data_IF_965437887847
#
_entry.id   IF_965437887847
#
_cell.length_a   1.000
_cell.length_b   1.000
_cell.length_c   1.000
_cell.angle_alpha   90.00
_cell.angle_beta   90.00
_cell.angle_gamma   90.00
#
_symmetry.space_group_name_H-M   'P 1'
#
loop_
_entity.id
_entity.type
_entity.pdbx_description
1 polymer ?
#
# COMPACT_ATOMS: atom_id res chain seq x y z
N UNK A 1 17.29 -44.43 -0.52
CA UNK A 1 16.40 -43.62 -0.98
C UNK A 1 15.90 -42.52 0.18
N UNK A 2 16.13 -41.52 0.38
CA UNK A 2 15.97 -40.31 1.08
C UNK A 2 14.63 -39.97 1.87
N UNK A 3 14.48 -40.47 3.20
CA UNK A 3 13.05 -39.96 4.02
C UNK A 3 12.40 -39.16 4.15
N UNK A 4 11.61 -38.33 4.25
CA UNK A 4 11.39 -37.36 4.29
C UNK A 4 11.99 -36.74 5.94
N UNK A 5 12.33 -35.59 6.54
CA UNK A 5 12.74 -34.97 7.57
C UNK A 5 11.06 -34.95 8.24
N UNK A 6 11.48 -34.81 9.55
CA UNK A 6 10.62 -34.59 10.70
C UNK A 6 9.95 -33.17 10.60
N UNK A 7 10.67 -32.37 10.48
CA UNK A 7 10.55 -30.94 9.61
C UNK A 7 9.18 -30.99 8.68
N UNK A 8 9.87 -31.77 7.49
CA UNK A 8 8.59 -31.48 6.24
C UNK A 8 7.21 -32.31 6.26
N UNK A 9 7.31 -33.15 7.55
CA UNK A 9 6.01 -34.10 7.84
C UNK A 9 5.75 -32.97 8.54
N UNK A 10 6.07 -32.34 9.83
CA UNK A 10 5.15 -31.05 10.55
C UNK A 10 4.89 -30.07 9.84
N UNK A 11 5.28 -29.61 8.65
CA UNK A 11 4.88 -27.89 7.80
C UNK A 11 4.19 -28.67 6.78
N UNK A 12 3.63 -30.04 6.47
CA UNK A 12 2.71 -30.62 5.95
C UNK A 12 1.58 -30.79 6.69
N UNK A 13 1.74 -31.65 8.20
CA UNK A 13 0.75 -31.24 8.69
C UNK A 13 0.00 -29.96 9.01
N UNK A 14 0.54 -29.54 9.35
CA UNK A 14 0.14 -27.59 9.41
C UNK A 14 -0.75 -26.70 7.90
N UNK A 15 -0.20 -27.26 6.64
CA UNK A 15 -0.23 -26.81 5.60
C UNK A 15 0.70 -25.92 4.75
N UNK A 16 2.19 -25.88 5.42
CA UNK A 16 3.01 -25.32 5.55
C UNK A 16 4.16 -25.67 4.47
N UNK A 17 3.57 -26.72 3.84
CA UNK A 17 4.77 -27.32 3.35
C UNK A 17 5.02 -26.34 2.26
N UNK A 18 5.78 -25.49 1.62
CA UNK A 18 6.22 -24.81 0.53
C UNK A 18 6.40 -25.91 -0.65
N UNK A 19 6.19 -25.36 -1.96
CA UNK A 19 5.78 -26.03 -3.20
C UNK A 19 7.01 -27.12 -3.74
N UNK A 20 8.29 -27.36 -2.92
CA UNK A 20 9.47 -27.56 -3.19
C UNK A 20 9.61 -29.20 -3.21
N UNK A 21 8.44 -29.93 -2.39
CA UNK A 21 8.57 -31.39 -2.48
C UNK A 21 7.11 -32.07 -2.18
N UNK A 22 6.96 -33.26 -3.36
CA UNK A 22 5.64 -33.46 -3.05
C UNK A 22 5.53 -34.75 -1.93
N UNK A 23 5.25 -34.00 -0.51
CA UNK A 23 5.44 -34.60 0.44
C UNK A 23 4.34 -35.63 0.37
N UNK A 24 3.26 -35.90 -0.47
CA UNK A 24 2.02 -36.86 -0.82
C UNK A 24 2.67 -37.43 -1.55
N UNK A 25 3.39 -37.13 -2.62
CA UNK A 25 3.41 -38.43 -3.39
C UNK A 25 4.78 -38.98 -2.59
N UNK A 26 5.47 -38.71 -2.00
CA UNK A 26 6.22 -39.87 -1.23
C UNK A 26 5.69 -40.74 0.36
N UNK A 27 4.69 -39.85 0.60
CA UNK A 27 3.80 -40.57 1.81
C UNK A 27 3.08 -41.82 0.83
N UNK A 28 2.70 -41.54 -0.12
CA UNK A 28 2.09 -42.45 -1.36
C UNK A 28 2.90 -43.68 -1.49
N UNK A 29 4.32 -43.32 -1.75
CA UNK A 29 5.51 -44.81 -2.05
C UNK A 29 5.88 -45.09 -0.66
N UNK A 30 5.80 -44.46 0.43
CA UNK A 30 7.28 -44.97 0.66
C UNK A 30 6.02 -45.12 2.59
N UNK A 31 6.06 -46.40 2.59
CA UNK A 31 5.26 -47.25 4.03
C UNK A 31 5.87 -46.29 5.64
N UNK A 32 7.48 -46.27 5.58
CA UNK A 32 7.80 -45.90 6.77
C UNK A 32 7.76 -44.78 7.10
N UNK A 33 7.81 -44.05 5.92
CA UNK A 33 7.31 -42.46 6.13
C UNK A 33 6.01 -41.91 6.18
N UNK A 34 5.01 -43.00 6.21
CA UNK A 34 3.89 -42.80 6.20
C UNK A 34 3.51 -43.40 7.62
N UNK A 35 4.36 -44.54 8.32
CA UNK A 35 3.80 -44.81 9.98
C UNK A 35 4.87 -43.97 10.32
N UNK A 36 5.18 -42.85 10.57
CA UNK A 36 6.07 -41.69 10.95
C UNK A 36 5.18 -40.76 11.28
N UNK A 37 4.91 -40.29 9.88
CA UNK A 37 3.36 -39.31 10.23
C UNK A 37 2.19 -39.97 10.62
N UNK A 38 1.51 -40.84 10.70
CA UNK A 38 0.74 -41.61 11.67
C UNK A 38 1.05 -41.03 13.12
N UNK A 39 2.13 -41.43 12.95
CA UNK A 39 2.75 -41.17 14.60
C UNK A 39 2.24 -39.63 15.10
N UNK A 40 2.85 -38.51 14.73
CA UNK A 40 2.95 -37.63 14.68
C UNK A 40 1.45 -36.94 14.35
N UNK A 41 0.95 -36.88 13.58
CA UNK A 41 -0.51 -36.59 13.45
C UNK A 41 -1.53 -37.46 14.92
N UNK A 42 -1.09 -38.58 15.48
CA UNK A 42 -1.56 -38.44 16.85
C UNK A 42 -1.21 -37.71 17.88
N UNK A 43 0.00 -37.17 18.36
CA UNK A 43 0.45 -36.60 19.11
C UNK A 43 -0.40 -34.89 19.05
N UNK A 44 -0.07 -34.60 17.94
CA UNK A 44 -0.13 -32.92 17.28
C UNK A 44 -1.84 -32.60 17.33
N UNK A 45 -2.93 -33.99 17.09
CA UNK A 45 -3.95 -33.55 17.33
C UNK A 45 -4.55 -34.29 18.59
N UNK A 46 -3.87 -34.24 19.52
CA UNK A 46 -4.33 -34.10 21.06
C UNK A 46 -3.93 -32.70 21.37
N UNK A 47 -2.72 -32.07 21.17
CA UNK A 47 -2.53 -30.97 21.30
C UNK A 47 -3.61 -30.03 20.78
N UNK A 48 -4.21 -29.66 19.39
CA UNK A 48 -4.80 -29.08 19.25
C UNK A 48 -6.72 -29.35 19.88
N UNK A 49 -6.78 -30.40 20.56
CA UNK A 49 -8.04 -30.45 21.52
C UNK A 49 -7.71 -29.71 22.58
N UNK A 50 -6.72 -29.06 23.36
CA UNK A 50 -6.53 -28.62 24.24
C UNK A 50 -7.44 -27.76 24.74
N UNK A 51 -8.34 -26.97 25.21
CA UNK A 51 -9.08 -25.97 25.59
C UNK A 51 -8.12 -24.65 26.10
N UNK A 52 -8.67 -23.51 25.07
CA UNK A 52 -7.57 -22.40 24.69
C UNK A 52 -8.19 -21.89 26.35
N UNK A 53 -6.91 -21.47 27.43
CA UNK A 53 -7.68 -21.18 28.48
C UNK A 53 -8.29 -19.17 28.04
N UNK A 54 -8.79 -18.88 29.27
CA UNK A 54 -9.75 -18.09 28.79
C UNK A 54 -8.82 -16.87 29.26
N UNK A 55 -8.56 -15.79 28.71
CA UNK A 55 -7.85 -14.90 28.87
C UNK A 55 -7.93 -14.08 30.11
N UNK A 56 -7.89 -13.19 30.96
CA UNK A 56 -8.64 -11.86 31.80
C UNK A 56 -8.70 -10.43 31.03
N UNK A 57 -10.41 -9.86 31.54
CA UNK A 57 -10.19 -8.77 30.14
C UNK A 57 -9.35 -7.78 30.58
N UNK A 58 -8.43 -7.48 31.36
CA UNK A 58 -7.10 -6.56 31.60
C UNK A 58 -5.99 -7.29 30.45
N UNK A 59 -5.91 -8.42 30.29
CA UNK A 59 -4.80 -9.44 29.27
C UNK A 59 -4.30 -8.52 27.98
N UNK A 60 -5.29 -7.68 27.21
CA UNK A 60 -5.09 -6.83 26.38
C UNK A 60 -4.17 -5.20 26.67
N UNK A 61 -4.32 -5.28 27.80
CA UNK A 61 -3.93 -3.98 28.28
C UNK A 61 -2.61 -4.42 28.46
N UNK A 62 -2.19 -4.88 29.58
CA UNK A 62 -1.18 -5.95 29.78
C UNK A 62 -0.13 -5.71 28.70
N UNK A 63 -0.47 -6.55 27.69
CA UNK A 63 0.15 -6.78 26.65
C UNK A 63 0.44 -5.65 25.97
N UNK A 64 -0.78 -4.69 25.94
CA UNK A 64 -0.29 -3.33 25.45
C UNK A 64 0.80 -2.85 25.65
N UNK A 65 0.55 -2.93 27.26
CA UNK A 65 1.75 -1.78 28.05
C UNK A 65 3.34 -2.54 28.03
N UNK A 66 3.47 -3.52 27.74
CA UNK A 66 4.20 -3.71 27.31
C UNK A 66 4.74 -3.49 25.63
N UNK A 67 4.22 -4.03 25.08
CA UNK A 67 4.58 -3.62 23.74
C UNK A 67 4.76 -2.43 22.85
N UNK A 68 3.74 -1.77 23.90
CA UNK A 68 3.74 -0.20 23.05
C UNK A 68 5.32 0.55 23.26
N UNK A 69 6.09 0.40 24.16
CA UNK A 69 7.34 0.76 23.81
C UNK A 69 8.10 0.53 22.80
N UNK A 70 7.65 -0.64 22.25
CA UNK A 70 8.40 -0.96 21.47
C UNK A 70 7.85 -1.23 19.93
N UNK A 71 6.84 -0.42 19.97
CA UNK A 71 6.40 -0.09 18.48
C UNK A 71 7.00 1.29 18.30
N UNK A 72 7.57 1.16 16.62
CA UNK A 72 7.71 3.01 15.94
C UNK A 72 6.40 3.55 16.35
N UNK A 73 6.34 4.24 17.82
CA UNK A 73 5.61 6.02 17.75
C UNK A 73 5.70 6.75 16.30
N UNK A 74 4.43 6.39 15.52
CA UNK A 74 3.85 7.37 14.64
C UNK A 74 3.50 9.03 15.47
N UNK A 75 4.32 10.14 15.04
CA UNK A 75 4.05 10.94 15.75
C UNK A 75 2.64 11.67 15.20
N UNK A 76 0.92 11.35 15.65
CA UNK A 76 -0.20 12.51 15.09
C UNK A 76 0.47 13.74 14.88
N UNK A 77 0.38 14.41 13.92
CA UNK A 77 0.52 15.98 13.66
C UNK A 77 -0.49 16.80 14.11
N UNK A 78 -0.83 16.46 15.35
CA UNK A 78 -1.24 17.48 16.63
C UNK A 78 -0.83 18.81 16.55
N UNK A 79 0.57 18.95 16.57
CA UNK A 79 0.86 20.23 16.48
C UNK A 79 0.92 21.58 15.38
N UNK A 80 0.23 21.19 14.39
CA UNK A 80 -0.39 22.00 13.90
C UNK A 80 -1.62 22.59 13.94
N UNK A 81 -2.24 22.61 14.96
CA UNK A 81 -3.56 22.69 15.04
C UNK A 81 -3.17 24.26 16.82
N UNK A 82 -2.26 25.03 16.78
CA UNK A 82 -2.05 25.87 17.44
C UNK A 82 -2.50 27.63 16.98
N UNK A 83 -3.55 27.88 17.23
CA UNK A 83 -4.52 29.28 16.37
C UNK A 83 -3.50 30.25 16.82
N UNK A 84 -2.72 30.40 17.80
CA UNK A 84 -2.07 32.29 17.76
C UNK A 84 -1.00 32.35 16.80
N UNK A 85 -0.63 31.21 16.15
CA UNK A 85 0.59 30.75 15.21
C UNK A 85 0.09 31.75 13.87
N UNK A 86 -1.40 31.35 13.46
CA UNK A 86 -1.74 31.35 12.30
C UNK A 86 -1.89 33.09 12.28
N UNK A 87 -2.61 33.84 13.40
CA UNK A 87 -2.96 35.31 13.25
C UNK A 87 -1.50 36.19 12.89
N UNK A 88 -0.56 35.58 13.17
CA UNK A 88 1.23 36.40 13.10
C UNK A 88 1.59 35.82 11.82
N UNK A 89 1.25 35.00 11.36
CA UNK A 89 1.62 34.06 9.80
C UNK A 89 0.82 34.48 8.79
N UNK A 90 -0.75 35.00 9.34
CA UNK A 90 -2.10 35.48 8.44
C UNK A 90 -1.22 37.23 7.34
N UNK A 91 -1.02 37.69 9.07
CA UNK A 91 -0.25 39.24 8.60
C UNK A 91 0.66 39.43 7.86
N UNK A 92 1.53 38.49 8.26
CA UNK A 92 2.94 38.05 7.46
C UNK A 92 2.80 37.97 5.71
N UNK A 93 1.49 37.33 5.49
CA UNK A 93 1.33 36.65 3.87
C UNK A 93 0.45 37.89 3.51
N UNK A 94 -0.39 38.14 4.19
CA UNK A 94 -0.73 39.74 3.30
C UNK A 94 -0.42 40.71 2.78
N UNK A 95 0.81 41.02 3.83
CA UNK A 95 2.18 42.23 3.35
C UNK A 95 2.97 42.01 2.20
N UNK A 96 3.27 40.69 2.36
CA UNK A 96 3.92 39.81 1.43
C UNK A 96 3.53 39.96 0.06
N UNK A 97 1.73 39.52 -0.35
CA UNK A 97 0.84 39.95 -1.31
C UNK A 97 0.49 41.37 -1.58
N UNK A 98 0.32 41.92 -0.87
CA UNK A 98 0.68 43.49 -1.04
C UNK A 98 1.64 44.08 -1.79
N UNK A 99 2.56 43.55 -1.52
CA UNK A 99 4.21 44.13 -1.69
C UNK A 99 4.32 43.56 -3.10
N UNK A 100 4.00 42.48 -3.35
CA UNK A 100 4.19 41.61 -4.53
C UNK A 100 3.72 42.00 -5.40
N UNK A 101 1.82 42.33 -5.29
CA UNK A 101 1.36 42.81 -6.14
C UNK A 101 1.42 43.91 -6.57
N UNK A 102 1.93 45.10 -6.12
CA UNK A 102 2.68 46.61 -6.12
C UNK A 102 4.02 46.52 -6.91
N UNK A 103 4.42 45.47 -6.53
CA UNK A 103 5.78 45.59 -7.54
C UNK A 103 5.62 44.84 -8.51
N UNK A 104 4.60 43.96 -9.17
CA UNK A 104 4.27 43.47 -9.95
C UNK A 104 3.56 44.27 -11.20
N UNK A 105 2.30 45.14 -10.74
CA UNK A 105 1.92 46.29 -11.25
C UNK A 105 2.81 47.29 -11.87
N UNK A 106 3.84 47.93 -10.62
CA UNK A 106 4.34 49.12 -11.35
C UNK A 106 5.72 48.92 -11.73
N UNK A 107 6.63 47.28 -11.66
CA UNK A 107 7.60 47.64 -12.81
C UNK A 107 7.77 46.57 -13.70
N UNK A 108 7.54 46.45 -14.80
CA UNK A 108 7.87 45.53 -15.89
C UNK A 108 9.48 45.42 -15.87
N UNK A 109 9.33 44.42 -14.95
CA UNK A 109 10.63 43.56 -14.90
C UNK A 109 10.39 42.47 -16.07
N UNK A 110 11.61 42.26 -16.80
CA UNK A 110 11.51 40.64 -17.50
C UNK A 110 12.02 39.45 -16.31
N UNK A 111 11.39 38.68 -16.12
CA UNK A 111 11.59 37.61 -15.21
C UNK A 111 13.30 37.28 -14.90
N UNK A 112 13.86 37.88 -13.62
CA UNK A 112 15.02 36.79 -13.52
C UNK A 112 14.45 35.25 -12.91
N UNK A 113 15.40 34.72 -13.94
CA UNK A 113 15.63 33.34 -14.20
C UNK A 113 15.90 33.08 -12.38
N UNK A 114 15.43 32.97 -11.91
CA UNK A 114 16.12 32.30 -10.18
C UNK A 114 16.16 30.97 -10.43
N UNK A 115 17.38 30.20 -11.42
CA UNK A 115 18.14 29.32 -11.62
C UNK A 115 18.14 28.85 -10.10
N UNK A 116 17.12 28.18 -8.82
CA UNK A 116 17.26 26.82 -8.18
C UNK A 116 18.61 25.85 -8.85
N UNK A 117 19.50 25.78 -8.64
CA UNK A 117 20.33 24.98 -9.16
C UNK A 117 20.33 24.08 -7.95
N UNK A 118 19.17 23.60 -8.35
CA UNK A 118 19.38 21.74 -7.61
C UNK A 118 20.48 20.96 -7.88
N UNK A 119 21.50 21.30 -7.44
CA UNK A 119 22.74 20.30 -8.14
C UNK A 119 22.24 18.77 -6.86
N UNK A 120 20.74 18.52 -7.45
CA UNK A 120 20.92 17.47 -6.94
C UNK A 120 21.10 16.41 -8.28
N UNK A 121 22.34 15.42 -7.63
CA UNK A 121 22.97 14.69 -8.96
C UNK A 121 21.52 13.54 -9.77
N UNK A 122 21.02 13.55 -10.81
CA UNK A 122 20.20 13.07 -11.46
C UNK A 122 20.03 11.64 -10.65
N UNK A 123 20.97 10.82 -10.22
CA UNK A 123 20.60 9.86 -9.92
C UNK A 123 20.02 9.57 -8.35
N UNK A 124 20.30 10.75 -7.94
CA UNK A 124 19.28 10.40 -6.50
C UNK A 124 17.93 11.31 -6.29
N UNK A 125 17.69 12.18 -7.50
CA UNK A 125 16.68 12.56 -7.71
C UNK A 125 15.77 11.41 -8.33
N UNK A 126 16.61 10.67 -9.44
CA UNK A 126 15.70 9.47 -9.74
C UNK A 126 15.67 8.80 -8.34
N UNK A 127 16.73 8.35 -7.65
CA UNK A 127 16.21 6.82 -6.78
C UNK A 127 15.23 7.63 -5.72
N UNK A 128 15.15 9.04 -5.31
CA UNK A 128 13.88 9.58 -4.30
C UNK A 128 12.51 9.07 -5.68
N UNK A 129 12.42 9.64 -6.68
CA UNK A 129 11.48 9.78 -7.24
C UNK A 129 10.45 8.36 -7.69
N UNK A 130 11.75 6.81 -7.48
CA UNK A 130 11.56 5.69 -7.45
C UNK A 130 10.68 5.23 -6.52
N UNK A 131 11.51 5.55 -5.10
CA UNK A 131 10.72 5.32 -4.02
C UNK A 131 9.75 5.68 -3.57
N UNK A 132 9.19 7.05 -4.07
CA UNK A 132 8.33 7.52 -3.48
C UNK A 132 6.78 6.85 -4.56
N UNK A 133 7.52 6.97 -6.21
CA UNK A 133 6.53 6.16 -7.05
C UNK A 133 6.00 5.08 -6.27
N UNK A 134 6.87 3.48 -5.80
CA UNK A 134 6.53 2.51 -5.15
C UNK A 134 5.27 3.02 -3.85
N UNK A 135 5.84 3.67 -2.74
CA UNK A 135 4.90 3.51 -1.87
C UNK A 135 3.58 4.49 -2.57
N UNK A 136 3.63 5.10 -3.46
CA UNK A 136 2.29 5.51 -4.21
C UNK A 136 1.66 4.23 -4.61
N UNK A 137 2.54 3.12 -5.29
CA UNK A 137 1.62 1.98 -5.82
C UNK A 137 0.88 1.40 -4.91
N UNK A 138 1.63 0.79 -3.69
CA UNK A 138 1.35 0.02 -2.71
C UNK A 138 0.13 0.73 -2.10
N UNK A 139 -0.07 2.02 -1.56
CA UNK A 139 -0.99 2.64 -1.07
C UNK A 139 -2.55 2.68 -1.92
N UNK A 140 -2.04 2.62 -3.69
CA UNK A 140 -3.18 2.64 -4.62
C UNK A 140 -3.55 1.06 -4.51
N UNK A 141 -3.26 -0.05 -4.12
CA UNK A 141 -3.18 -0.90 -4.47
C UNK A 141 -4.14 -1.38 -2.90
N UNK A 142 -4.12 -1.01 -1.88
CA UNK A 142 -4.29 -1.14 -0.81
C UNK A 142 -5.74 -1.11 -1.07
N UNK A 143 -6.45 0.40 -1.79
CA UNK A 143 -7.42 1.06 -1.80
C UNK A 143 -8.03 0.04 -2.75
N UNK A 144 -7.62 -0.31 -4.19
CA UNK A 144 -8.09 -1.16 -5.11
C UNK A 144 -8.55 -2.38 -4.94
N UNK A 145 -7.75 -3.04 -3.65
CA UNK A 145 -8.08 -4.39 -3.41
C UNK A 145 -9.05 -4.26 -2.43
N UNK A 146 -9.34 -3.75 -1.41
CA UNK A 146 -10.35 -3.35 -0.60
C UNK A 146 -11.57 -3.44 -1.36
N UNK A 147 -11.62 -2.23 -2.27
CA UNK A 147 -13.05 -2.51 -3.16
C UNK A 147 -13.14 -3.34 -3.80
N UNK A 148 -12.89 -3.66 -4.18
CA UNK A 148 -12.60 -5.22 -5.17
C UNK A 148 -13.00 -6.21 -4.41
N UNK A 149 -12.69 -6.69 -2.87
CA UNK A 149 -13.16 -7.56 -2.46
C UNK A 149 -14.02 -7.13 -1.28
N UNK A 150 -14.80 -6.06 -1.12
CA UNK A 150 -15.72 -5.33 -0.25
C UNK A 150 -16.93 -5.88 -0.24
N UNK A 151 -17.32 -7.05 0.62
CA UNK A 151 -18.62 -7.64 0.44
C UNK A 151 -19.97 -7.15 1.08
N UNK A 152 -20.89 -6.53 0.20
CA UNK A 152 -21.88 -5.52 0.53
C UNK A 152 -23.75 -6.78 0.31
N UNK A 153 -24.46 -7.12 1.43
CA UNK A 153 -25.41 -8.32 1.18
C UNK A 153 -26.50 -6.63 1.00
N UNK A 154 -26.14 -5.31 1.56
CA UNK A 154 -27.04 -4.12 1.06
C UNK A 154 -26.02 -2.86 0.96
N UNK A 155 -26.74 -1.59 0.93
CA UNK A 155 -25.71 -0.89 0.29
C UNK A 155 -24.72 -0.37 1.22
N UNK A 156 -23.54 -0.70 0.85
CA UNK A 156 -22.36 -0.09 0.92
C UNK A 156 -21.68 1.24 1.05
N UNK A 157 -21.32 1.46 2.17
CA UNK A 157 -20.85 3.03 2.12
C UNK A 157 -19.23 3.24 1.94
N UNK A 158 -19.07 3.88 0.78
CA UNK A 158 -17.95 4.02 0.06
C UNK A 158 -16.81 5.09 0.59
N UNK A 159 -17.70 6.35 1.50
CA UNK A 159 -17.14 7.39 1.48
C UNK A 159 -15.52 7.31 2.00
N UNK A 160 -15.14 6.87 2.69
CA UNK A 160 -13.80 6.42 3.00
C UNK A 160 -12.58 6.34 2.01
N UNK A 161 -13.34 5.13 1.14
CA UNK A 161 -12.65 4.86 -0.28
C UNK A 161 -12.38 6.14 -1.11
N UNK A 162 -13.31 6.99 -0.95
CA UNK A 162 -13.78 8.27 -2.38
C UNK A 162 -12.83 9.22 -1.88
N UNK A 163 -12.67 9.39 -0.36
CA UNK A 163 -11.57 10.11 0.67
C UNK A 163 -10.10 10.15 0.19
N UNK A 164 -9.85 8.65 0.12
CA UNK A 164 -8.31 7.55 -0.19
C UNK A 164 -8.20 7.96 -1.94
N UNK A 165 -9.27 7.69 -2.70
CA UNK A 165 -8.91 7.82 -3.84
C UNK A 165 -8.86 9.52 -4.30
N UNK A 166 -9.48 10.36 -4.10
CA UNK A 166 -8.97 11.65 -4.06
C UNK A 166 -7.98 12.61 -3.85
N UNK A 167 -6.93 11.76 -2.56
CA UNK A 167 -6.22 11.95 -2.54
C UNK A 167 -4.88 11.31 -3.14
N UNK A 168 -4.87 10.29 -3.44
CA UNK A 168 -4.22 9.31 -4.61
C UNK A 168 -4.43 10.05 -5.77
N UNK A 169 -5.28 10.91 -6.33
CA UNK A 169 -5.46 11.16 -7.72
C UNK A 169 -4.52 12.87 -7.29
N UNK A 170 -4.98 13.35 -6.57
CA UNK A 170 -3.44 14.62 -6.52
C UNK A 170 -1.97 13.94 -6.42
N UNK A 171 -1.58 12.86 -6.19
CA UNK A 171 -0.21 12.00 -6.39
C UNK A 171 0.01 12.17 -7.41
N UNK A 172 -1.05 11.27 -8.22
CA UNK A 172 -1.10 10.41 -9.38
C UNK A 172 -0.81 11.52 -10.51
N UNK A 173 -1.10 13.07 -10.53
CA UNK A 173 -0.74 13.89 -11.46
C UNK A 173 0.71 14.23 -11.58
N UNK A 174 0.91 13.92 -10.42
CA UNK A 174 2.55 14.76 -9.96
C UNK A 174 3.33 13.63 -10.55
N UNK A 175 2.97 11.91 -10.18
CA UNK A 175 4.06 11.32 -10.61
C UNK A 175 4.00 11.06 -12.24
N UNK A 176 3.04 11.16 -12.57
CA UNK A 176 2.14 11.32 -14.38
C UNK A 176 3.22 12.14 -15.11
N UNK A 177 3.24 13.20 -14.68
CA UNK A 177 3.83 14.20 -14.76
C UNK A 177 5.41 14.36 -15.26
N UNK A 178 6.37 13.68 -14.27
CA UNK A 178 7.50 13.33 -14.03
C UNK A 178 7.78 12.63 -14.78
N UNK A 179 6.93 11.31 -15.11
CA UNK A 179 7.14 9.89 -15.75
C UNK A 179 7.13 10.67 -17.36
N UNK A 180 6.39 11.37 -17.75
CA UNK A 180 5.97 11.87 -19.27
C UNK A 180 7.42 12.41 -19.48
N UNK A 181 7.92 13.52 -18.30
CA UNK A 181 8.92 14.14 -18.68
C UNK A 181 10.07 13.23 -19.03
N UNK A 182 10.64 11.97 -18.18
CA UNK A 182 11.33 11.47 -18.05
C UNK A 182 11.48 10.62 -19.33
N UNK A 183 10.64 10.54 -20.31
CA UNK A 183 10.01 9.35 -21.43
C UNK A 183 9.65 7.96 -20.91
N UNK A 184 9.61 7.76 -19.57
CA UNK A 184 8.90 6.57 -18.85
C UNK A 184 7.00 6.53 -19.94
N UNK A 185 7.14 6.09 -21.04
CA UNK A 185 5.97 5.78 -21.52
C UNK A 185 5.16 4.78 -21.10
N UNK A 186 5.66 3.29 -19.91
CA UNK A 186 5.23 2.34 -19.50
C UNK A 186 4.44 3.08 -18.21
N UNK A 187 5.00 3.65 -17.10
CA UNK A 187 4.99 4.09 -16.09
C UNK A 187 3.77 5.04 -16.01
N UNK A 188 3.54 6.09 -17.51
CA UNK A 188 2.67 7.08 -17.16
C UNK A 188 1.63 6.86 -17.95
N UNK A 189 1.66 5.52 -18.84
CA UNK A 189 0.28 4.87 -19.24
C UNK A 189 -0.61 4.26 -18.04
N UNK A 190 0.44 3.21 -17.22
CA UNK A 190 -0.15 2.92 -16.20
C UNK A 190 -0.75 3.73 -14.81
N UNK A 191 0.01 5.02 -15.49
CA UNK A 191 -0.46 6.16 -14.18
C UNK A 191 -1.54 7.31 -14.71
N UNK A 192 -2.00 6.90 -15.73
CA UNK A 192 -3.49 7.36 -16.64
C UNK A 192 -4.53 6.18 -16.49
N UNK A 193 -3.82 5.33 -16.54
CA UNK A 193 -4.86 4.08 -16.46
C UNK A 193 -5.77 4.53 -14.65
N UNK A 194 -5.15 4.74 -13.93
CA UNK A 194 -5.15 4.69 -12.87
C UNK A 194 -5.55 6.07 -12.28
N UNK A 195 -5.16 6.90 -12.81
CA UNK A 195 -5.72 8.57 -12.90
C UNK A 195 -7.41 8.19 -13.23
N UNK A 196 -8.14 7.39 -14.20
CA UNK A 196 -8.98 7.24 -14.99
C UNK A 196 -10.36 6.40 -13.85
N UNK A 197 -9.54 5.37 -13.38
CA UNK A 197 -10.26 4.59 -11.99
C UNK A 197 -10.45 5.33 -10.69
N UNK A 198 -9.16 5.88 -10.25
CA UNK A 198 -9.43 6.93 -9.21
C UNK A 198 -10.56 7.94 -9.03
N UNK A 199 -10.77 8.61 -10.64
CA UNK A 199 -11.44 9.35 -10.58
C UNK A 199 -12.97 9.05 -10.55
N UNK A 200 -13.15 7.47 -11.11
CA UNK A 200 -14.63 6.80 -11.17
C UNK A 200 -14.95 6.33 -9.99
N UNK A 201 -14.02 6.54 -9.07
CA UNK A 201 -14.09 6.05 -7.62
C UNK A 201 -14.45 7.49 -6.87
N UNK A 202 -13.54 8.41 -7.10
CA UNK A 202 -13.64 9.56 -6.50
C UNK A 202 -15.51 10.17 -6.82
N UNK A 203 -16.07 9.82 -8.14
CA UNK A 203 -17.41 10.46 -8.94
C UNK A 203 -18.53 9.27 -7.90
N UNK A 204 -18.50 8.00 -8.19
CA UNK A 204 -19.35 7.30 -7.78
C UNK A 204 -20.57 8.08 -6.24
N UNK A 205 -21.65 7.67 -6.39
CA UNK A 205 -22.16 7.78 -5.22
C UNK A 205 -21.78 7.34 -3.99
N UNK A 206 -21.99 7.86 -2.56
CA UNK A 206 -20.92 7.67 -1.35
C UNK A 206 -21.71 5.94 -0.62
N UNK A 207 -23.02 6.05 -1.45
CA UNK A 207 -23.64 4.25 -0.85
C UNK A 207 -23.84 3.78 -2.14
N UNK A 208 -23.16 3.04 -2.40
CA UNK A 208 -23.35 1.48 -3.53
C UNK A 208 -24.21 0.49 -3.14
N UNK A 209 -25.53 0.21 -4.19
CA UNK A 209 -25.90 -0.59 -4.03
C UNK A 209 -25.43 -2.07 -4.69
N UNK A 210 -25.37 -3.22 -4.10
CA UNK A 210 -24.45 -4.34 -4.92
C UNK A 210 -24.47 -4.45 -6.12
N UNK A 211 -25.62 -4.00 -6.82
CA UNK A 211 -25.38 -4.14 -8.62
C UNK A 211 -24.50 -2.86 -9.14
N UNK A 212 -24.03 -1.76 -8.16
CA UNK A 212 -23.25 -1.21 -9.14
C UNK A 212 -21.88 -1.01 -8.48
N UNK A 213 -21.80 -1.71 -7.10
CA UNK A 213 -20.52 -2.40 -6.55
C UNK A 213 -19.96 -3.35 -7.40
N UNK A 214 -21.05 -4.58 -8.30
CA UNK A 214 -20.47 -5.84 -8.82
C UNK A 214 -19.86 -4.68 -10.18
N UNK A 215 -20.68 -4.01 -11.06
CA UNK A 215 -20.30 -2.68 -11.87
C UNK A 215 -19.08 -2.41 -11.35
N UNK A 216 -18.68 -1.99 -10.30
CA UNK A 216 -17.02 -1.05 -10.66
C UNK A 216 -16.25 -2.43 -10.31
N UNK A 217 -16.62 -3.72 -9.80
CA UNK A 217 -15.67 -4.55 -9.47
C UNK A 217 -15.19 -5.07 -10.83
N UNK A 218 -16.57 -4.89 -11.92
CA UNK A 218 -16.00 -5.44 -13.41
C UNK A 218 -15.00 -4.65 -13.94
N UNK A 219 -15.34 -3.48 -13.55
CA UNK A 219 -14.33 -2.24 -14.49
C UNK A 219 -12.78 -2.79 -13.91
N UNK A 220 -12.91 -2.84 -12.71
CA UNK A 220 -11.74 -3.11 -11.98
C UNK A 220 -10.83 -4.31 -12.62
N UNK A 221 -11.59 -5.30 -13.26
CA UNK A 221 -11.17 -6.42 -13.07
C UNK A 221 -10.49 -6.45 -14.72
N UNK A 222 -12.01 -5.55 -15.57
CA UNK A 222 -11.58 -5.64 -17.14
C UNK A 222 -10.06 -4.79 -17.54
N UNK A 223 -10.00 -3.46 -17.03
CA UNK A 223 -8.76 -2.68 -16.91
C UNK A 223 -7.51 -3.57 -16.49
N UNK A 224 -8.04 -4.54 -15.18
CA UNK A 224 -6.70 -5.15 -15.06
C UNK A 224 -5.40 -4.46 -14.61
N UNK A 225 -5.87 -3.45 -13.87
CA UNK A 225 -5.01 -2.05 -12.92
C UNK A 225 -4.26 -2.88 -12.16
N UNK A 226 -4.76 -3.94 -11.08
CA UNK A 226 -4.13 -4.10 -9.93
C UNK A 226 -3.03 -5.19 -10.95
N UNK A 227 -3.27 -5.59 -11.89
CA UNK A 227 -2.08 -6.77 -12.68
C UNK A 227 -0.77 -5.98 -13.33
N UNK A 228 -1.17 -5.06 -13.91
CA UNK A 228 -0.03 -4.03 -14.25
C UNK A 228 0.51 -3.33 -13.36
N UNK A 229 -0.12 -2.49 -12.34
CA UNK A 229 0.66 -1.83 -11.29
C UNK A 229 1.30 -3.09 -10.60
N UNK A 230 0.79 -4.39 -10.11
CA UNK A 230 1.45 -5.34 -8.99
C UNK A 230 3.07 -6.03 -10.59
N UNK A 231 2.92 -5.54 -11.59
CA UNK A 231 4.56 -5.78 -12.45
C UNK A 231 5.48 -4.89 -12.25
N UNK A 232 4.54 -3.49 -12.69
CA UNK A 232 5.63 -2.36 -12.23
C UNK A 232 5.88 -2.16 -11.15
N UNK A 233 5.33 -1.98 -10.26
CA UNK A 233 6.43 -2.11 -8.87
C UNK A 233 7.11 -3.51 -8.43
N UNK A 234 7.06 -4.25 -8.98
CA UNK A 234 8.07 -5.49 -9.19
C UNK A 234 9.63 -5.21 -9.92
N UNK A 235 9.34 -4.30 -10.83
CA UNK A 235 9.98 -3.68 -11.65
C UNK A 235 10.69 -2.56 -10.75
N UNK A 236 9.99 -1.54 -10.33
CA UNK A 236 10.77 -0.52 -9.72
C UNK A 236 11.81 -1.75 -8.64
N UNK A 237 11.13 -2.06 -7.75
CA UNK A 237 11.79 -3.19 -6.68
C UNK A 237 13.01 -3.53 -7.10
N UNK A 238 12.91 -4.34 -8.34
CA UNK A 238 13.98 -5.48 -8.92
C UNK A 238 15.10 -4.30 -9.38
N UNK A 239 15.36 -3.47 -10.14
CA UNK A 239 16.13 -2.17 -10.00
C UNK A 239 16.73 -1.86 -9.18
N UNK A 240 16.36 -1.74 -8.02
CA UNK A 240 16.56 -0.90 -7.21
C UNK A 240 17.85 -2.23 -6.03
N UNK A 241 17.71 -3.47 -5.86
CA UNK A 241 18.53 -4.59 -5.59
C UNK A 241 19.52 -4.53 -7.08
N UNK A 242 19.54 -4.56 -7.91
CA UNK A 242 20.39 -5.09 -9.02
C UNK A 242 21.65 -3.89 -9.45
N UNK A 243 21.77 -2.82 -8.79
CA UNK A 243 22.51 -1.48 -8.51
C UNK A 243 23.29 -1.69 -7.05
N UNK A 244 22.78 -2.03 -5.98
CA UNK A 244 24.17 -2.59 -4.80
C UNK A 244 25.07 -3.67 -4.95
#
# INVERSE_FOLDING_TARGET
MSHLSEEQLILHYYGEAGDGVSVESHLDQCEACRAVYSSLQRVLNVMETLPVPERSPEYGKQVWQRLGPYLPYRPRLRFLLSPWRWAAAGAAVAALLIAAFAIGRFYPQAPPRIAVTITADPQTQERVLRLAVGDYLDRSQIVLTELANASAARDLDISSEQERAANLLTENRLYRQTAAHTGDAVVAGVLEDLERVLLEIEHAPSRLAPAQLDELRRRLRSEGILFRMRVLDSTVQDQDENKL
#
